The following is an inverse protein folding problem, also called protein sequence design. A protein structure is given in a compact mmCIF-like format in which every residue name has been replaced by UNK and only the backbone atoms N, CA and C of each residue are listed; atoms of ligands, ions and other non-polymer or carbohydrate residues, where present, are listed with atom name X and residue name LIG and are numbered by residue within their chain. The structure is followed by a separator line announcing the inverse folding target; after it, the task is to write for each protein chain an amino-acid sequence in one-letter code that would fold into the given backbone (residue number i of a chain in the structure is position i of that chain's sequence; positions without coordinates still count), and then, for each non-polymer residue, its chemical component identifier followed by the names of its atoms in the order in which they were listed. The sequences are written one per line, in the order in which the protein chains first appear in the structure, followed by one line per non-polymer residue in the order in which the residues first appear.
data_IF_220136930273
#
_entry.id   IF_220136930273
#
_cell.length_a   1.000
_cell.length_b   1.000
_cell.length_c   1.000
_cell.angle_alpha   90.00
_cell.angle_beta   90.00
_cell.angle_gamma   90.00
#
_symmetry.space_group_name_H-M   'P 1'
#
loop_
_entity.id
_entity.type
_entity.pdbx_description
1 polymer ?
#
# COMPACT_ATOMS: atom_id res chain seq x y z
N UNK A 1 -42.12 11.41 44.34
CA UNK A 1 -40.72 10.58 44.26
C UNK A 1 -40.71 9.21 43.11
N UNK A 2 -41.05 9.60 41.90
CA UNK A 2 -40.79 8.64 40.96
C UNK A 2 -40.77 8.72 38.88
N UNK A 3 -40.77 10.13 38.77
CA UNK A 3 -40.46 9.93 37.76
C UNK A 3 -39.23 10.62 36.69
N UNK A 4 -38.51 11.69 38.06
CA UNK A 4 -37.46 12.15 38.05
C UNK A 4 -36.08 10.83 37.43
N UNK A 5 -36.36 10.13 38.37
CA UNK A 5 -35.26 9.04 38.66
C UNK A 5 -35.37 8.37 37.45
N UNK A 6 -36.51 8.03 36.46
CA UNK A 6 -36.87 7.30 35.29
C UNK A 6 -35.95 7.71 34.24
N UNK A 7 -36.84 9.05 33.91
CA UNK A 7 -35.37 9.82 33.15
C UNK A 7 -34.41 9.96 32.90
N UNK A 8 -33.27 9.76 34.34
CA UNK A 8 -32.20 10.13 34.31
C UNK A 8 -31.16 8.83 34.23
N UNK A 9 -32.05 7.28 34.23
CA UNK A 9 -31.87 6.31 33.84
C UNK A 9 -31.74 6.31 32.32
N UNK A 10 -32.90 6.18 32.01
CA UNK A 10 -33.27 6.19 30.42
C UNK A 10 -32.54 6.95 29.48
N UNK A 11 -31.81 8.24 30.16
CA UNK A 11 -30.68 8.63 29.11
C UNK A 11 -28.73 8.46 29.21
N UNK A 12 -28.61 7.91 30.40
CA UNK A 12 -27.68 6.94 30.61
C UNK A 12 -27.68 5.81 29.42
N UNK A 13 -28.77 5.12 29.22
CA UNK A 13 -29.02 4.12 28.33
C UNK A 13 -28.46 4.50 26.46
N UNK A 14 -28.78 5.42 26.25
CA UNK A 14 -28.56 5.80 25.03
C UNK A 14 -26.87 6.38 24.53
N UNK A 15 -26.21 6.50 25.97
CA UNK A 15 -24.66 6.44 25.57
C UNK A 15 -23.79 5.61 25.50
N UNK A 16 -24.41 4.45 25.20
CA UNK A 16 -23.63 3.19 24.96
C UNK A 16 -23.84 2.71 24.04
N UNK A 17 -23.89 3.62 23.29
CA UNK A 17 -23.70 3.48 21.04
C UNK A 17 -22.44 3.50 20.52
N UNK A 18 -21.68 3.90 21.56
CA UNK A 18 -20.09 4.11 20.83
C UNK A 18 -19.22 3.07 20.83
N UNK A 19 -19.18 1.75 21.11
CA UNK A 19 -18.71 0.90 20.69
C UNK A 19 -18.10 1.24 19.36
N UNK A 20 -17.12 1.45 19.15
CA UNK A 20 -16.52 1.70 18.38
C UNK A 20 -15.27 0.41 17.78
N UNK A 21 -15.87 -0.37 17.48
CA UNK A 21 -14.95 -1.56 17.61
C UNK A 21 -13.74 -1.22 16.64
N UNK A 22 -12.75 -1.19 18.04
CA UNK A 22 -11.40 -1.24 17.22
C UNK A 22 -10.88 -1.58 15.75
N UNK A 23 -10.38 -0.47 14.99
CA UNK A 23 -10.18 -0.83 13.52
C UNK A 23 -9.40 -2.36 13.42
N UNK A 24 -10.10 -3.23 12.51
CA UNK A 24 -9.70 -3.79 12.34
C UNK A 24 -8.23 -3.44 11.44
N UNK A 25 -7.34 -3.76 11.92
CA UNK A 25 -6.22 -3.71 10.89
C UNK A 25 -6.30 -4.98 9.72
N UNK A 26 -6.45 -4.73 8.42
CA UNK A 26 -6.19 -5.58 7.23
C UNK A 26 -4.60 -6.21 7.28
N UNK A 27 -3.55 -5.35 7.65
CA UNK A 27 -1.88 -5.56 6.79
C UNK A 27 -1.73 -4.73 8.61
N UNK A 28 -0.06 -5.07 8.61
CA UNK A 28 0.51 -4.71 9.61
C UNK A 28 1.57 -4.58 9.17
N UNK A 29 2.05 -5.06 8.02
CA UNK A 29 3.65 -4.54 7.09
C UNK A 29 3.14 -4.71 6.01
N UNK A 30 3.72 -2.63 5.73
CA UNK A 30 3.83 -1.74 4.35
C UNK A 30 4.82 -2.03 4.12
N UNK A 31 4.78 -2.33 2.66
CA UNK A 31 6.13 -2.13 1.90
C UNK A 31 5.93 -1.29 0.45
N UNK A 32 6.96 -0.04 0.18
CA UNK A 32 7.11 0.36 -0.86
C UNK A 32 8.42 0.19 -1.39
N UNK A 33 8.04 0.39 -2.89
CA UNK A 33 9.16 0.29 -4.19
C UNK A 33 8.70 1.27 -5.59
N UNK A 34 9.40 0.54 -6.61
CA UNK A 34 9.48 0.64 -7.91
C UNK A 34 9.31 0.16 -8.71
N UNK A 35 8.67 -0.10 -9.77
CA UNK A 35 9.03 -1.37 -10.96
C UNK A 35 9.72 -1.34 -11.90
N UNK A 36 10.27 0.11 -11.98
CA UNK A 36 11.14 0.57 -13.11
C UNK A 36 12.28 1.00 -12.04
N UNK A 37 13.13 1.84 -12.65
CA UNK A 37 14.12 2.78 -12.47
C UNK A 37 14.06 3.37 -11.01
N UNK A 38 14.93 3.78 -10.48
CA UNK A 38 14.76 4.85 -9.55
C UNK A 38 13.57 5.86 -9.26
N UNK A 39 12.96 5.82 -7.89
CA UNK A 39 11.93 6.82 -7.68
C UNK A 39 12.52 7.39 -6.15
N UNK A 40 11.67 8.53 -6.15
CA UNK A 40 11.69 8.87 -4.36
C UNK A 40 10.22 8.90 -4.23
N UNK A 41 9.66 8.51 -3.54
CA UNK A 41 8.17 8.31 -2.98
C UNK A 41 8.19 9.41 -1.64
N UNK A 42 7.80 10.81 -1.70
CA UNK A 42 7.88 11.78 -1.24
C UNK A 42 6.93 12.04 0.27
N UNK A 43 5.78 11.71 -0.42
CA UNK A 43 4.75 11.50 0.95
C UNK A 43 3.55 10.58 -0.12
N UNK A 44 3.14 10.12 0.64
CA UNK A 44 2.70 8.63 0.27
C UNK A 44 1.45 8.34 1.60
N UNK A 45 0.29 9.27 1.41
CA UNK A 45 -0.97 8.38 2.90
C UNK A 45 -2.07 7.73 2.15
N UNK A 46 -2.01 6.63 2.65
CA UNK A 46 -3.45 5.77 2.20
C UNK A 46 -4.44 5.88 3.15
N UNK A 47 -5.66 6.20 3.33
CA UNK A 47 -6.65 6.56 4.75
C UNK A 47 -7.21 5.25 4.31
N UNK A 48 -8.59 4.80 5.75
CA UNK A 48 -9.05 3.70 5.53
C UNK A 48 -10.18 3.88 6.04
N UNK A 49 -11.30 2.95 5.81
CA UNK A 49 -12.67 3.38 6.03
C UNK A 49 -12.70 3.52 7.67
N UNK A 50 -11.99 3.73 8.77
CA UNK A 50 -11.96 3.86 10.39
C UNK A 50 -11.26 4.92 10.67
N UNK A 51 -10.88 6.01 9.42
CA UNK A 51 -10.54 6.98 9.40
C UNK A 51 -9.30 7.18 10.04
N UNK A 52 -8.58 5.72 9.88
CA UNK A 52 -7.07 5.40 10.02
C UNK A 52 -5.92 5.46 8.72
N UNK A 53 -5.29 4.95 8.69
CA UNK A 53 -4.49 5.17 7.34
C UNK A 53 -2.95 4.90 7.98
N UNK A 54 -2.21 4.65 6.89
CA UNK A 54 -0.38 4.43 6.19
C UNK A 54 0.08 4.88 5.68
N UNK A 55 1.34 5.64 6.16
CA UNK A 55 2.78 6.07 5.24
C UNK A 55 3.53 5.25 4.74
N UNK A 56 3.43 5.43 3.33
CA UNK A 56 4.22 4.82 2.42
C UNK A 56 5.59 5.63 1.86
N UNK A 57 5.83 6.95 2.19
CA UNK A 57 6.90 7.49 1.91
C UNK A 57 8.43 6.94 2.43
N UNK A 58 8.62 5.90 1.61
CA UNK A 58 10.18 5.21 1.96
C UNK A 58 11.39 6.38 1.72
N UNK A 59 10.96 7.05 0.82
CA UNK A 59 11.65 8.02 -0.04
C UNK A 59 12.41 7.41 -1.10
N UNK A 60 13.73 7.14 -1.31
CA UNK A 60 14.89 6.61 -2.84
C UNK A 60 14.05 5.41 -2.59
N UNK A 61 13.62 4.81 -3.29
CA UNK A 61 13.35 3.10 -3.69
C UNK A 61 13.92 2.88 -5.07
N UNK A 62 14.45 1.82 -5.68
CA UNK A 62 14.55 0.79 -6.85
C UNK A 62 14.44 -0.66 -6.91
N UNK A 63 13.28 -1.14 -7.28
CA UNK A 63 12.83 -2.18 -7.25
C UNK A 63 11.88 -2.66 -5.94
N UNK A 64 11.22 -3.72 -5.72
CA UNK A 64 10.67 -3.97 -4.64
C UNK A 64 11.77 -4.90 -3.27
N UNK A 65 11.43 -4.37 -2.06
CA UNK A 65 10.96 -3.09 -1.62
C UNK A 65 11.47 -2.90 0.02
N UNK A 66 11.13 -1.56 0.43
CA UNK A 66 11.25 -0.93 1.73
C UNK A 66 10.54 -1.50 2.57
N UNK A 67 10.40 -1.92 3.62
CA UNK A 67 9.62 -2.51 4.58
C UNK A 67 9.47 -1.36 5.76
N UNK A 68 8.22 -1.11 6.73
CA UNK A 68 7.91 -0.23 7.51
C UNK A 68 6.87 -1.31 8.41
N UNK A 69 6.57 -1.23 9.57
CA UNK A 69 5.45 -2.01 10.30
C UNK A 69 4.48 -0.79 10.17
N UNK A 70 3.16 -1.35 10.22
CA UNK A 70 1.97 -0.31 9.67
C UNK A 70 0.67 -0.93 10.86
N UNK A 71 -0.08 -0.25 10.95
CA UNK A 71 -1.53 -0.40 11.32
C UNK A 71 -2.73 0.18 10.03
N UNK A 72 -3.08 -0.57 8.96
CA UNK A 72 -3.97 -0.48 8.36
C UNK A 72 -5.12 -1.16 8.16
N UNK A 73 -6.43 -0.45 7.87
CA UNK A 73 -7.56 -1.11 7.81
C UNK A 73 -7.95 -1.24 6.18
N UNK A 74 -9.31 -1.74 5.81
CA UNK A 74 -9.72 -1.44 4.36
C UNK A 74 -9.71 -0.31 3.63
N UNK A 75 -8.84 -0.24 2.75
CA UNK A 75 -8.52 1.29 2.28
C UNK A 75 -9.56 1.76 1.20
N UNK A 76 -9.43 3.08 1.52
CA UNK A 76 -10.65 4.22 0.87
C UNK A 76 -10.03 5.37 0.29
N UNK A 77 -8.74 5.95 0.37
CA UNK A 77 -8.10 6.85 -0.24
C UNK A 77 -7.12 6.88 -0.39
N UNK A 78 -5.85 7.31 -1.55
CA UNK A 78 -4.41 7.54 -1.65
C UNK A 78 -3.99 8.94 -1.84
N UNK A 79 -3.31 9.36 -1.77
CA UNK A 79 -2.88 10.89 -1.21
C UNK A 79 -1.39 11.04 -1.08
N UNK A 80 -0.42 11.33 -2.27
CA UNK A 80 1.00 11.49 -2.09
C UNK A 80 1.48 12.02 -3.28
N UNK A 81 2.90 12.45 -3.22
CA UNK A 81 4.03 12.43 -4.46
C UNK A 81 5.05 11.44 -4.19
N UNK A 82 5.23 11.41 -5.60
CA UNK A 82 6.58 10.90 -6.04
C UNK A 82 7.56 11.40 -7.27
N UNK A 83 8.44 11.06 -7.08
CA UNK A 83 9.20 11.64 -8.50
C UNK A 83 10.45 10.27 -9.00
N UNK A 84 10.43 10.46 -10.38
CA UNK A 84 11.41 9.27 -11.14
C UNK A 84 12.85 9.85 -10.81
N UNK A 85 13.26 9.39 -10.84
CA UNK A 85 15.12 9.34 -10.43
C UNK A 85 15.36 9.28 -9.27
N UNK A 86 16.38 9.18 -8.87
CA UNK A 86 17.46 9.19 -7.63
C UNK A 86 17.16 10.10 -6.21
N UNK A 87 16.23 11.26 -6.53
CA UNK A 87 16.15 12.29 -5.39
C UNK A 87 17.49 13.40 -5.37
N UNK A 88 17.34 14.80 -4.65
CA UNK A 88 18.00 15.21 -4.97
C UNK A 88 19.06 15.26 -3.50
N UNK A 89 20.28 15.94 -3.42
CA UNK A 89 21.26 15.94 -2.50
C UNK A 89 21.97 14.73 -2.36
N UNK A 90 22.12 14.41 -0.72
CA UNK A 90 22.81 13.04 -0.55
C UNK A 90 22.82 11.70 -1.32
N UNK A 91 21.25 11.82 -1.18
CA UNK A 91 20.40 10.47 -1.98
C UNK A 91 21.02 10.23 -3.75
N UNK A 92 21.29 11.43 -4.29
CA UNK A 92 21.97 11.75 -5.97
C UNK A 92 23.38 11.66 -5.57
N UNK A 93 24.17 11.93 -4.28
CA UNK A 93 25.65 11.56 -4.65
C UNK A 93 25.96 10.02 -3.98
N UNK A 94 24.94 9.13 -3.71
CA UNK A 94 25.17 7.62 -3.09
C UNK A 94 24.45 6.65 -4.32
N UNK A 95 24.26 7.31 -5.31
CA UNK A 95 23.47 6.49 -6.66
C UNK A 95 24.74 7.00 -7.60
N UNK A 96 25.05 8.36 -7.38
CA UNK A 96 26.46 8.55 -8.55
C UNK A 96 26.97 7.55 -8.34
N UNK A 97 27.81 7.15 -7.33
CA UNK A 97 28.67 6.04 -6.57
C UNK A 97 28.25 4.57 -7.16
N UNK A 98 27.29 4.28 -6.75
CA UNK A 98 26.14 2.82 -7.16
C UNK A 98 26.88 2.64 -8.69
N UNK A 99 26.33 3.59 -9.45
CA UNK A 99 26.28 3.77 -10.81
C UNK A 99 27.50 2.74 -11.76
N UNK A 100 26.32 2.12 -12.99
CA UNK A 100 27.24 1.50 -13.80
C UNK A 100 27.43 1.78 -14.93
N UNK A 101 28.20 1.91 -15.43
CA UNK A 101 28.23 2.18 -17.16
C UNK A 101 27.48 1.43 -18.11
N UNK A 102 26.95 0.31 -17.88
CA UNK A 102 26.14 -0.35 -18.72
C UNK A 102 24.74 0.00 -18.41
N UNK A 103 24.64 1.15 -17.35
CA UNK A 103 23.10 1.33 -16.92
C UNK A 103 22.82 2.92 -17.60
N UNK A 104 24.16 3.29 -18.73
CA UNK A 104 24.28 4.78 -19.80
C UNK A 104 24.66 5.50 -18.88
N UNK A 105 24.45 7.02 -19.42
CA UNK A 105 24.55 7.85 -18.47
C UNK A 105 24.20 8.61 -17.30
N UNK A 106 24.37 8.87 -16.18
CA UNK A 106 23.68 9.01 -14.90
C UNK A 106 22.71 10.17 -15.01
N UNK A 107 23.69 11.71 -15.34
CA UNK A 107 22.81 12.65 -15.90
C UNK A 107 21.85 13.05 -16.83
N UNK A 108 21.79 12.01 -17.76
CA UNK A 108 21.08 11.98 -18.60
C UNK A 108 20.09 10.64 -18.94
N UNK A 109 19.77 10.03 -18.11
CA UNK A 109 19.00 8.94 -17.58
C UNK A 109 17.60 9.34 -16.95
N UNK A 110 17.98 10.46 -16.17
CA UNK A 110 16.88 11.23 -15.48
C UNK A 110 16.16 12.83 -15.64
N UNK A 111 15.37 12.44 -16.67
CA UNK A 111 14.48 13.61 -17.00
C UNK A 111 13.58 13.27 -15.39
N UNK A 112 14.06 14.41 -14.53
CA UNK A 112 13.53 14.36 -13.38
C UNK A 112 11.51 15.12 -13.24
N UNK A 113 10.88 13.83 -13.53
CA UNK A 113 8.86 14.31 -13.27
C UNK A 113 8.79 14.21 -11.86
N UNK A 114 7.79 14.99 -11.58
CA UNK A 114 7.38 15.03 -10.60
C UNK A 114 5.47 14.62 -10.67
N UNK A 115 5.09 14.03 -9.55
CA UNK A 115 4.12 13.11 -9.60
C UNK A 115 2.76 13.19 -8.32
N UNK A 116 1.94 12.94 -8.90
CA UNK A 116 0.95 13.73 -7.83
C UNK A 116 -0.56 12.79 -7.89
N UNK A 117 -1.02 12.28 -6.73
CA UNK A 117 -2.02 11.35 -6.60
C UNK A 117 -3.20 12.42 -5.38
N UNK A 118 -4.72 12.15 -5.64
CA UNK A 118 -5.24 12.72 -4.65
C UNK A 118 -6.99 12.11 -5.22
N UNK A 119 -6.41 10.69 -5.01
CA UNK A 119 -7.92 9.69 -5.66
C UNK A 119 -8.96 8.44 -4.54
N UNK A 120 -9.23 8.31 -5.06
CA UNK A 120 -10.67 7.72 -4.07
C UNK A 120 -10.52 5.63 -4.35
N UNK A 121 -10.21 5.11 -3.75
CA UNK A 121 -10.10 3.70 -3.70
C UNK A 121 -11.44 3.12 -3.07
N UNK A 122 -12.16 2.43 -4.37
CA UNK A 122 -12.97 1.54 -3.69
C UNK A 122 -12.89 0.70 -3.22
N UNK A 123 -13.35 1.00 -1.69
CA UNK A 123 -13.69 0.27 -0.22
C UNK A 123 -14.13 -1.27 -0.64
N UNK A 124 -15.54 -1.23 -1.23
CA UNK A 124 -16.13 -2.27 -0.77
C UNK A 124 -15.55 -3.64 -1.92
N UNK A 125 -15.33 -3.16 -3.16
CA UNK A 125 -14.14 -4.12 -3.97
C UNK A 125 -13.14 -4.50 -3.41
N UNK A 126 -11.76 -3.49 -2.72
CA UNK A 126 -10.83 -3.38 -2.03
C UNK A 126 -10.98 -4.81 -0.88
N UNK A 127 -12.19 -4.56 0.28
CA UNK A 127 -12.73 -5.58 0.93
C UNK A 127 -12.49 -7.09 0.46
N UNK A 128 -13.72 -6.95 -0.32
CA UNK A 128 -13.80 -8.21 -0.92
C UNK A 128 -12.29 -8.87 -1.92
N UNK A 129 -11.90 -8.47 -2.23
CA UNK A 129 -10.32 -8.48 -2.66
C UNK A 129 -9.84 -8.87 -1.60
N UNK A 130 -9.65 -8.17 -0.68
CA UNK A 130 -8.76 -8.89 0.66
C UNK A 130 -9.12 -10.34 1.18
N UNK A 131 -10.74 -9.88 1.52
CA UNK A 131 -11.49 -11.29 1.85
C UNK A 131 -11.21 -12.56 0.82
N UNK A 132 -10.93 -12.45 -0.17
CA UNK A 132 -10.92 -13.17 -1.59
C UNK A 132 -9.20 -13.69 -0.78
N UNK A 133 -8.09 -12.74 -1.30
CA UNK A 133 -6.66 -13.11 -0.61
C UNK A 133 -7.08 -13.83 0.75
N UNK A 134 -7.39 -13.65 1.90
CA UNK A 134 -7.08 -14.00 2.97
C UNK A 134 -7.61 -15.66 2.94
N UNK A 135 -8.34 -16.12 2.29
CA UNK A 135 -9.13 -17.39 2.13
C UNK A 135 -8.59 -18.18 0.57
N UNK A 136 -7.08 -17.19 0.24
CA UNK A 136 -6.92 -17.97 -0.74
C UNK A 136 -6.15 -19.17 -0.92
N UNK A 137 -5.15 -19.17 0.30
CA UNK A 137 -4.31 -20.44 0.73
C UNK A 137 -5.56 -21.36 1.89
N UNK A 138 -5.57 -22.75 1.80
CA UNK A 138 -5.99 -23.82 3.16
C UNK A 138 -5.57 -23.28 4.27
N UNK A 139 -4.03 -23.26 4.64
CA UNK A 139 -3.44 -23.29 5.61
C UNK A 139 -2.71 -22.14 5.44
N UNK A 140 -2.33 -20.86 5.80
CA UNK A 140 -1.77 -19.84 6.10
C UNK A 140 -1.77 -19.22 7.43
N UNK A 141 -0.87 -18.93 7.72
CA UNK A 141 -0.28 -18.34 9.14
C UNK A 141 0.33 -16.63 9.21
N UNK A 142 1.20 -16.48 7.89
CA UNK A 142 1.51 -15.05 7.27
C UNK A 142 0.95 -13.59 8.04
N UNK A 143 1.59 -12.90 7.94
CA UNK A 143 1.04 -11.81 8.27
C UNK A 143 1.11 -10.97 7.16
N UNK A 144 -0.34 -10.34 6.43
CA UNK A 144 -0.76 -10.16 5.14
C UNK A 144 0.79 -8.43 5.05
N UNK A 145 0.50 -8.33 3.91
CA UNK A 145 1.29 -7.28 3.19
C UNK A 145 0.64 -6.41 2.58
N UNK A 146 0.78 -5.11 2.96
CA UNK A 146 0.54 -3.81 2.31
C UNK A 146 1.08 -3.22 1.27
N UNK A 147 1.40 -3.30 -0.01
CA UNK A 147 2.67 -2.78 -1.27
C UNK A 147 2.41 -1.99 -1.63
N UNK A 148 2.98 -1.21 -2.30
CA UNK A 148 2.64 0.31 -2.56
C UNK A 148 3.96 0.39 -4.04
N UNK A 149 3.45 0.55 -4.95
CA UNK A 149 4.57 0.59 -5.67
C UNK A 149 3.91 1.98 -6.66
N UNK A 150 5.28 2.13 -7.29
CA UNK A 150 5.14 3.27 -8.07
C UNK A 150 6.14 3.21 -9.43
N UNK A 151 5.37 3.60 -10.79
CA UNK A 151 6.40 3.59 -11.58
C UNK A 151 6.04 4.75 -12.43
N UNK A 152 6.72 5.66 -13.05
CA UNK A 152 6.33 6.88 -14.16
C UNK A 152 5.61 7.57 -13.38
N UNK A 153 4.28 7.72 -13.94
CA UNK A 153 3.03 8.40 -13.74
C UNK A 153 1.94 7.68 -12.88
N UNK A 154 2.57 6.06 -13.01
CA UNK A 154 1.96 5.01 -12.64
C UNK A 154 1.38 4.92 -11.02
N UNK A 155 0.62 4.38 -9.53
CA UNK A 155 0.76 3.97 -8.66
C UNK A 155 0.00 2.98 -8.23
N UNK A 156 0.15 1.83 -7.48
CA UNK A 156 -0.99 0.66 -7.31
C UNK A 156 -0.60 0.73 -5.82
N UNK A 157 -1.67 -0.08 -5.19
CA UNK A 157 -1.99 -0.38 -4.24
C UNK A 157 -2.18 -1.72 -4.39
N UNK A 158 -1.22 -2.89 -3.30
CA UNK A 158 -1.64 -4.47 -3.87
C UNK A 158 -1.95 -4.63 -2.25
N UNK A 159 -2.02 -5.69 -2.27
CA UNK A 159 -2.08 -6.95 -0.91
C UNK A 159 -1.92 -8.05 -0.89
N UNK A 160 -0.97 -8.74 -0.26
CA UNK A 160 -0.46 -10.14 -0.44
C UNK A 160 -0.34 -10.54 1.16
N UNK A 161 -0.28 -12.50 1.35
CA UNK A 161 0.20 -12.87 2.19
C UNK A 161 1.36 -13.56 1.35
N UNK A 162 2.29 -13.58 2.48
CA UNK A 162 3.65 -14.15 1.77
C UNK A 162 3.29 -16.00 2.13
N UNK A 163 3.82 -16.21 0.94
CA UNK A 163 3.43 -18.23 0.97
C UNK A 163 5.27 -18.36 0.70
N UNK A 164 5.71 -19.34 1.82
CA UNK A 164 7.02 -19.73 1.80
C UNK A 164 7.34 -21.11 2.36
N UNK A 165 7.04 -22.14 1.09
CA UNK A 165 7.41 -23.71 1.78
C UNK A 165 8.51 -23.62 2.65
N UNK A 166 9.51 -22.90 2.68
CA UNK A 166 10.94 -23.61 3.47
C UNK A 166 10.47 -23.02 4.93
N UNK A 167 9.47 -21.95 5.05
CA UNK A 167 9.14 -21.85 6.47
C UNK A 167 7.97 -22.04 7.54
N UNK A 168 7.60 -23.42 6.82
CA UNK A 168 6.77 -24.36 7.63
C UNK A 168 4.64 -24.07 7.31
N UNK A 169 4.09 -22.97 6.05
CA UNK A 169 3.05 -23.08 5.56
C UNK A 169 3.00 -23.83 4.29
N UNK A 170 1.64 -24.76 4.68
CA UNK A 170 0.90 -25.53 3.68
C UNK A 170 0.29 -24.30 2.57
N UNK A 171 1.24 -23.56 1.27
CA UNK A 171 0.88 -23.01 0.36
C UNK A 171 -0.67 -23.67 -0.61
N UNK A 172 -1.40 -24.48 -0.27
CA UNK A 172 -1.98 -25.49 -1.13
C UNK A 172 -2.87 -24.46 -1.40
N UNK A 173 -3.70 -23.91 -2.39
CA UNK A 173 -4.58 -22.72 -2.77
C UNK A 173 -5.98 -23.90 -2.65
N UNK A 174 -7.25 -23.26 -1.79
CA UNK A 174 -8.25 -23.24 -1.99
C UNK A 174 -8.98 -23.85 -2.78
N UNK A 175 -10.07 -25.05 -3.20
CA UNK A 175 -10.48 -24.98 -4.18
C UNK A 175 -11.92 -23.99 -4.66
N UNK A 176 -11.84 -23.32 -6.07
CA UNK A 176 -12.12 -22.38 -5.95
C UNK A 176 -11.97 -20.89 -5.42
N UNK A 177 -10.81 -20.78 -4.58
CA UNK A 177 -10.55 -19.71 -4.26
C UNK A 177 -10.04 -18.30 -4.86
N UNK A 178 -10.29 -18.46 -6.18
CA UNK A 178 -10.47 -16.85 -6.86
C UNK A 178 -11.44 -17.35 -7.78
N UNK A 179 -12.92 -17.18 -7.64
CA UNK A 179 -13.45 -17.39 -8.74
C UNK A 179 -13.51 -16.15 -9.75
N UNK A 180 -12.69 -14.89 -9.00
CA UNK A 180 -13.34 -12.92 -9.88
C UNK A 180 -11.68 -13.17 -10.95
N UNK A 181 -10.68 -14.16 -10.52
CA UNK A 181 -9.48 -13.83 -10.84
C UNK A 181 -8.63 -12.64 -10.38
N UNK A 182 -8.95 -12.20 -9.44
CA UNK A 182 -8.23 -11.07 -8.90
C UNK A 182 -6.60 -11.39 -8.16
N UNK A 183 -6.61 -12.82 -8.04
CA UNK A 183 -4.95 -13.19 -7.52
C UNK A 183 -4.25 -12.93 -8.65
N UNK A 184 -3.29 -12.65 -8.89
CA UNK A 184 -2.23 -12.41 -9.95
C UNK A 184 -0.64 -12.53 -9.39
N UNK A 185 0.19 -12.89 -10.44
CA UNK A 185 1.43 -12.64 -10.28
C UNK A 185 1.85 -11.49 -9.84
N UNK A 186 2.88 -11.10 -8.26
CA UNK A 186 3.14 -10.03 -7.86
C UNK A 186 3.76 -9.37 -8.89
N UNK A 187 3.72 -8.10 -9.67
CA UNK A 187 4.26 -7.68 -10.41
C UNK A 187 6.00 -7.33 -10.89
N UNK A 188 6.83 -7.26 -9.24
CA UNK A 188 7.89 -7.05 -8.72
C UNK A 188 8.16 -8.49 -8.56
N UNK A 189 7.89 -9.90 -8.67
CA UNK A 189 8.16 -11.19 -8.51
C UNK A 189 9.40 -11.48 -9.42
N UNK A 190 10.53 -12.39 -8.71
CA UNK A 190 11.45 -13.38 -9.54
C UNK A 190 10.25 -13.53 -10.57
N UNK A 191 10.92 -14.39 -11.70
CA UNK A 191 10.73 -15.11 -12.58
C UNK A 191 10.16 -16.18 -12.07
N UNK A 192 10.81 -17.31 -11.18
CA UNK A 192 11.01 -18.16 -10.62
C UNK A 192 10.51 -18.40 -9.17
N UNK A 193 9.46 -17.00 -8.91
CA UNK A 193 8.70 -16.69 -7.59
C UNK A 193 7.36 -17.43 -7.67
N UNK A 194 6.68 -17.90 -6.74
CA UNK A 194 5.34 -18.15 -6.87
C UNK A 194 4.69 -16.76 -6.00
N UNK A 195 4.99 -16.01 -6.11
CA UNK A 195 4.63 -14.68 -5.27
C UNK A 195 3.21 -14.22 -6.16
N UNK A 196 2.07 -14.31 -4.99
CA UNK A 196 1.27 -13.69 -5.96
C UNK A 196 0.55 -12.55 -4.76
N UNK A 197 -0.45 -11.41 -5.55
CA UNK A 197 -0.77 -10.35 -4.90
C UNK A 197 -2.61 -10.12 -5.55
N UNK A 198 -3.53 -9.55 -4.63
CA UNK A 198 -4.31 -8.74 -4.96
C UNK A 198 -4.11 -7.33 -5.58
N UNK A 199 -4.78 -6.86 -6.78
CA UNK A 199 -4.32 -5.65 -6.49
C UNK A 199 -5.95 -4.90 -6.06
N UNK A 200 -5.42 -3.61 -5.35
CA UNK A 200 -6.88 -3.22 -4.83
C UNK A 200 -7.03 -1.67 -5.10
N UNK A 201 -5.85 -1.20 -5.59
CA UNK A 201 -5.89 0.35 -6.26
C UNK A 201 -4.74 0.27 -7.50
N UNK A 202 -5.24 0.63 -9.31
CA UNK A 202 -4.80 0.93 -9.85
C UNK A 202 -5.09 2.15 -10.46
N UNK A 203 -3.97 3.38 -10.52
CA UNK A 203 -4.22 4.38 -10.48
C UNK A 203 -2.91 5.28 -11.37
N UNK A 204 -3.03 6.29 -12.05
CA UNK A 204 -2.57 7.67 -12.59
C UNK A 204 -2.53 8.65 -11.89
N UNK A 205 -1.31 9.47 -11.37
CA UNK A 205 -1.28 10.78 -11.08
C UNK A 205 -1.30 11.61 -11.69
N UNK A 206 -1.35 12.95 -11.63
CA UNK A 206 -0.78 14.15 -12.48
C UNK A 206 0.83 14.10 -12.80
N UNK A 207 1.09 14.90 -13.57
CA UNK A 207 2.55 14.79 -14.14
C UNK A 207 2.61 15.92 -14.49
N UNK A 208 4.13 16.41 -13.48
CA UNK A 208 4.87 17.87 -13.79
C UNK A 208 6.28 17.91 -14.03
N UNK A 209 6.86 18.78 -14.81
CA UNK A 209 8.18 18.87 -15.09
C UNK A 209 8.66 19.74 -13.73
N UNK A 210 7.94 19.99 -12.96
CA UNK A 210 8.53 20.72 -11.74
C UNK A 210 7.55 20.33 -10.41
N UNK A 211 8.37 20.25 -9.26
CA UNK A 211 7.67 20.01 -7.83
C UNK A 211 6.28 21.08 -7.41
N UNK A 212 5.21 20.12 -6.94
CA UNK A 212 4.03 21.10 -6.89
C UNK A 212 4.61 21.85 -5.58
N UNK A 213 3.96 22.65 -6.04
CA UNK A 213 4.00 23.82 -4.92
C UNK A 213 3.45 23.93 -3.82
N UNK A 214 1.86 22.99 -3.46
CA UNK A 214 1.04 23.04 -2.68
C UNK A 214 1.50 21.60 -1.70
N UNK A 215 1.70 22.18 -0.42
CA UNK A 215 1.77 21.46 0.51
C UNK A 215 0.31 19.96 0.70
N UNK A 216 0.38 18.53 -0.06
CA UNK A 216 0.30 17.64 0.89
C UNK A 216 -0.42 17.54 1.90
N UNK A 217 -1.65 17.77 2.40
CA UNK A 217 -1.99 17.64 4.06
C UNK A 217 -1.26 16.32 4.56
#
# INVERSE_FOLDING_TARGET
MKYRFLIAVSMCFLLNGCFESKPVSVASIGNAGSLSGPHFIRDMWVSDIYGGGANFAYGSVQGCCKSASIGIGIPSAIKGEWENGVGGGSSREKWQKRWKPEWGNFDENYDTKWFRIDDVIDSELAKQKIETMNHYYKNHHANPVMKLLVNDDKVMLLYSILCVKSANDDCTVNEGADPNGWIVPSPNRHPKSVAVVTVLYDGKGEVSGKPFKDKTP
#
